data_IF_343651492088
#
_entry.id   IF_343651492088
#
_cell.length_a   1.000
_cell.length_b   1.000
_cell.length_c   1.000
_cell.angle_alpha   90.00
_cell.angle_beta   90.00
_cell.angle_gamma   90.00
#
_symmetry.space_group_name_H-M   'P 1'
#
loop_
_entity.id
_entity.type
_entity.pdbx_description
1 polymer ?
#
# COMPACT_ATOMS: atom_id res chain seq x y z
N UNK A 1 -21.02 -54.02 21.03
CA UNK A 1 -20.97 -54.91 22.09
C UNK A 1 -19.12 -54.65 22.21
N UNK A 2 -19.12 -53.78 23.46
CA UNK A 2 -19.48 -53.61 24.74
C UNK A 2 -19.03 -52.10 25.56
N UNK A 3 -19.17 -50.99 25.61
CA UNK A 3 -19.59 -50.90 26.90
C UNK A 3 -19.11 -50.75 28.62
N UNK A 4 -18.78 -49.92 29.06
CA UNK A 4 -18.96 -49.06 30.38
C UNK A 4 -18.38 -48.55 31.08
N UNK A 5 -18.62 -47.14 31.04
CA UNK A 5 -19.38 -46.36 32.02
C UNK A 5 -19.10 -46.89 33.56
N UNK A 6 -19.01 -45.80 34.60
CA UNK A 6 -19.50 -44.82 34.99
C UNK A 6 -17.97 -44.46 35.94
N UNK A 7 -17.97 -43.20 36.64
CA UNK A 7 -19.00 -42.26 37.14
C UNK A 7 -18.50 -40.81 37.55
N UNK A 8 -19.07 -40.20 37.31
CA UNK A 8 -20.08 -39.41 38.15
C UNK A 8 -19.95 -38.44 39.41
N UNK A 9 -20.06 -37.50 39.45
CA UNK A 9 -20.24 -36.25 40.55
C UNK A 9 -19.76 -35.04 40.60
N UNK A 10 -20.72 -33.99 40.43
CA UNK A 10 -21.90 -33.69 40.63
C UNK A 10 -21.86 -32.44 42.05
N UNK A 11 -22.25 -31.09 41.59
CA UNK A 11 -22.60 -30.15 42.82
C UNK A 11 -22.50 -29.09 41.71
N UNK A 12 -23.95 -28.46 40.74
CA UNK A 12 -24.77 -28.03 41.45
C UNK A 12 -24.49 -26.62 42.53
N UNK A 13 -25.35 -25.28 41.92
CA UNK A 13 -26.45 -24.64 41.21
C UNK A 13 -26.66 -23.18 41.63
N UNK A 14 -26.86 -22.75 40.64
CA UNK A 14 -27.37 -21.13 40.60
C UNK A 14 -27.63 -20.15 42.05
N UNK A 15 -27.68 -19.00 41.51
CA UNK A 15 -28.80 -17.62 41.54
C UNK A 15 -28.24 -16.38 41.51
N UNK A 16 -29.54 -16.25 40.69
CA UNK A 16 -29.83 -14.55 40.44
C UNK A 16 -30.39 -13.31 41.24
N UNK A 17 -30.16 -12.32 40.75
CA UNK A 17 -31.64 -11.32 41.03
C UNK A 17 -31.00 -9.98 40.83
N UNK A 18 -31.66 -9.26 39.79
CA UNK A 18 -32.32 -7.78 39.87
C UNK A 18 -32.25 -6.89 41.36
N UNK A 19 -31.59 -6.12 41.18
CA UNK A 19 -32.90 -4.33 42.03
C UNK A 19 -32.36 -3.08 40.56
N UNK A 20 -33.81 -2.83 40.65
CA UNK A 20 -34.32 -1.58 39.99
C UNK A 20 -34.79 -1.01 40.77
N UNK A 21 -35.39 0.58 41.19
CA UNK A 21 -36.12 1.75 41.57
C UNK A 21 -35.34 2.66 42.23
N UNK A 22 -35.12 3.60 41.72
CA UNK A 22 -36.42 5.06 42.02
C UNK A 22 -36.77 5.49 42.94
N UNK A 23 -36.33 6.89 43.01
CA UNK A 23 -37.13 8.21 43.65
C UNK A 23 -36.62 9.22 42.76
N UNK A 24 -37.51 9.85 42.15
CA UNK A 24 -37.75 11.55 41.67
C UNK A 24 -38.03 12.45 42.96
N UNK A 25 -37.53 13.36 42.35
CA UNK A 25 -38.73 14.73 42.89
C UNK A 25 -37.88 16.35 42.42
N UNK A 26 -39.17 16.61 41.41
CA UNK A 26 -38.92 17.69 40.77
C UNK A 26 -37.93 18.79 41.40
N UNK A 27 -37.13 20.37 40.92
CA UNK A 27 -37.06 21.41 41.14
C UNK A 27 -36.43 22.23 40.42
N UNK A 28 -37.11 23.60 39.56
CA UNK A 28 -36.50 24.35 39.20
C UNK A 28 -35.39 24.72 38.54
N UNK A 29 -35.14 25.27 36.87
CA UNK A 29 -33.95 26.32 35.93
C UNK A 29 -33.18 27.26 36.91
N UNK A 30 -31.86 27.16 37.23
CA UNK A 30 -31.24 28.60 37.60
C UNK A 30 -30.29 28.16 36.53
N UNK A 31 -30.25 29.68 35.73
CA UNK A 31 -29.30 30.36 34.72
C UNK A 31 -28.29 31.37 35.51
N UNK A 32 -27.16 30.74 35.79
CA UNK A 32 -26.41 31.23 35.81
C UNK A 32 -25.55 31.48 35.04
N UNK A 33 -24.21 32.48 34.74
CA UNK A 33 -23.47 32.79 33.69
C UNK A 33 -22.44 32.80 33.85
N UNK A 34 -21.71 31.99 33.20
CA UNK A 34 -20.17 31.51 33.59
C UNK A 34 -19.52 32.50 32.30
N UNK A 35 -19.66 33.71 31.65
CA UNK A 35 -18.88 34.12 30.70
C UNK A 35 -17.35 33.87 31.09
N UNK A 36 -16.27 33.22 29.68
CA UNK A 36 -14.85 34.08 29.84
C UNK A 36 -13.68 33.22 31.20
N UNK A 37 -12.72 32.36 30.75
CA UNK A 37 -12.03 33.00 29.66
C UNK A 37 -10.47 31.95 30.63
N UNK A 38 -10.44 30.80 29.45
CA UNK A 38 -9.84 29.65 29.32
C UNK A 38 -9.54 28.88 28.12
N UNK A 39 -8.78 29.32 27.25
CA UNK A 39 -8.60 29.35 25.69
C UNK A 39 -8.72 28.08 25.75
N UNK A 40 -10.35 28.04 24.47
CA UNK A 40 -10.07 26.37 24.16
C UNK A 40 -9.23 26.56 22.92
N UNK A 41 -8.41 25.65 23.34
CA UNK A 41 -7.52 25.02 22.33
C UNK A 41 -8.54 24.28 21.59
N UNK A 42 -9.20 25.11 20.34
CA UNK A 42 -10.12 24.67 19.48
C UNK A 42 -9.03 23.52 19.08
N UNK A 43 -9.84 22.46 19.20
CA UNK A 43 -9.13 20.98 18.64
C UNK A 43 -9.15 21.00 17.09
N UNK A 44 -8.01 21.03 16.80
CA UNK A 44 -7.69 21.61 15.31
C UNK A 44 -8.17 20.55 14.48
N UNK A 45 -9.02 20.24 13.72
CA UNK A 45 -9.53 19.57 12.84
C UNK A 45 -8.30 18.57 12.46
N UNK A 46 -8.48 17.48 11.88
CA UNK A 46 -7.47 16.85 10.69
C UNK A 46 -7.33 17.78 9.69
N UNK A 47 -6.09 17.47 9.07
CA UNK A 47 -5.63 18.47 8.14
C UNK A 47 -6.31 17.90 6.87
N UNK A 48 -7.24 18.74 6.28
CA UNK A 48 -8.04 17.94 5.08
C UNK A 48 -8.09 18.95 3.83
N UNK A 49 -7.08 19.65 3.29
CA UNK A 49 -6.86 20.19 2.27
C UNK A 49 -4.79 20.15 1.57
N UNK A 50 -4.46 19.84 0.92
CA UNK A 50 -3.28 20.06 0.29
C UNK A 50 -2.56 20.73 0.74
N UNK A 51 -3.32 22.29 0.81
CA UNK A 51 -2.69 23.29 0.87
C UNK A 51 -1.79 23.26 2.98
N UNK A 52 -2.94 23.17 3.51
CA UNK A 52 -2.61 22.90 4.98
C UNK A 52 -1.93 21.63 5.41
N UNK A 53 -1.74 20.26 4.72
CA UNK A 53 -0.91 19.28 4.45
C UNK A 53 0.61 19.91 4.30
N UNK A 54 0.81 20.64 3.13
CA UNK A 54 2.42 21.56 3.17
C UNK A 54 2.58 22.24 4.07
N UNK A 55 1.87 23.22 4.67
CA UNK A 55 2.04 23.70 5.89
C UNK A 55 2.63 23.04 7.37
N UNK A 56 1.54 21.56 7.42
CA UNK A 56 2.47 21.10 8.48
C UNK A 56 3.27 20.53 8.26
N UNK A 57 3.87 20.09 7.30
CA UNK A 57 5.09 19.33 6.44
C UNK A 57 5.42 20.50 7.00
N UNK A 58 6.09 21.73 6.35
CA UNK A 58 7.04 22.54 6.66
C UNK A 58 7.30 23.20 8.02
N UNK A 59 6.19 23.30 8.75
CA UNK A 59 6.31 23.36 10.12
C UNK A 59 6.74 22.00 11.00
N UNK A 60 7.31 20.75 10.18
CA UNK A 60 7.43 19.42 11.02
C UNK A 60 6.28 19.14 11.98
N UNK A 61 5.08 19.63 12.02
CA UNK A 61 4.26 19.30 12.64
C UNK A 61 3.21 17.96 12.84
N UNK A 62 3.11 17.48 13.32
CA UNK A 62 2.67 15.53 13.67
C UNK A 62 0.72 16.01 13.74
N UNK A 63 0.28 15.95 12.22
CA UNK A 63 -1.44 15.76 12.59
C UNK A 63 -1.96 14.75 12.40
N UNK A 64 -3.30 14.74 12.55
CA UNK A 64 -4.14 13.44 11.89
C UNK A 64 -4.61 14.12 10.00
N UNK A 65 -5.01 13.24 9.45
CA UNK A 65 -4.75 13.65 8.04
C UNK A 65 -6.87 12.86 7.66
N UNK A 66 -7.43 13.90 7.05
CA UNK A 66 -8.31 13.39 6.70
C UNK A 66 -8.38 12.54 5.47
N UNK A 67 -8.82 11.52 5.75
CA UNK A 67 -9.48 10.38 4.63
C UNK A 67 -9.89 10.84 3.27
N UNK A 68 -9.49 11.79 2.96
CA UNK A 68 -10.12 12.72 1.61
C UNK A 68 -9.09 13.11 1.09
N UNK A 69 -7.78 13.24 1.77
CA UNK A 69 -6.28 13.47 1.45
C UNK A 69 -5.68 11.91 0.68
N UNK A 70 -5.50 12.41 -0.18
CA UNK A 70 -3.91 10.75 -0.79
C UNK A 70 -3.01 11.13 -0.70
N UNK A 71 -1.73 10.53 -1.42
CA UNK A 71 -0.08 10.87 -1.71
C UNK A 71 0.38 10.26 -2.86
N UNK A 72 0.79 10.37 -3.94
CA UNK A 72 1.89 9.47 -4.64
C UNK A 72 3.10 10.17 -4.70
N UNK A 73 4.42 9.34 -4.73
CA UNK A 73 5.63 9.93 -5.13
C UNK A 73 5.78 9.41 -6.72
N UNK A 74 6.16 10.53 -7.46
CA UNK A 74 6.29 10.91 -8.74
C UNK A 74 7.90 11.74 -9.06
N UNK A 75 8.33 11.03 -10.18
CA UNK A 75 9.37 11.80 -10.64
C UNK A 75 8.94 13.32 -11.22
N UNK A 76 9.94 14.32 -10.43
CA UNK A 76 9.80 15.38 -10.62
C UNK A 76 9.58 16.10 -12.03
N UNK A 77 8.95 17.20 -12.16
CA UNK A 77 8.31 17.22 -13.58
C UNK A 77 7.26 16.73 -14.32
N UNK A 78 7.06 15.55 -13.96
CA UNK A 78 5.80 14.67 -14.29
C UNK A 78 4.54 15.33 -14.22
N UNK A 79 3.78 14.99 -15.16
CA UNK A 79 2.51 15.71 -14.92
C UNK A 79 1.32 15.20 -14.68
N UNK A 80 1.30 13.75 -14.55
CA UNK A 80 -0.14 12.77 -13.75
C UNK A 80 0.60 12.99 -12.41
N UNK A 81 -0.45 11.97 -12.01
CA UNK A 81 -0.35 10.99 -10.57
C UNK A 81 0.72 10.05 -10.81
N UNK A 82 0.76 9.14 -11.90
CA UNK A 82 1.54 8.08 -12.26
C UNK A 82 2.49 8.28 -13.96
N UNK A 83 3.17 7.26 -14.55
CA UNK A 83 3.89 7.89 -15.55
C UNK A 83 2.35 7.33 -17.28
N UNK A 84 2.81 7.94 -17.90
CA UNK A 84 1.63 8.30 -19.03
C UNK A 84 1.81 6.41 -19.35
N UNK A 85 0.23 6.24 -19.97
CA UNK A 85 0.30 4.84 -20.63
C UNK A 85 -0.39 3.82 -18.92
N UNK A 86 -0.21 4.18 -18.10
CA UNK A 86 -0.51 3.51 -17.04
C UNK A 86 -2.44 3.90 -16.51
N UNK A 87 -3.26 2.72 -16.71
CA UNK A 87 -4.37 2.62 -16.25
C UNK A 87 -4.89 3.43 -14.76
N UNK A 88 -4.17 2.54 -13.91
CA UNK A 88 -4.28 3.17 -12.86
C UNK A 88 -2.77 3.44 -11.93
N UNK A 89 -3.03 4.93 -11.63
CA UNK A 89 -1.87 5.74 -10.50
C UNK A 89 -1.61 4.35 -9.30
N UNK A 90 -0.93 4.55 -8.32
CA UNK A 90 -0.43 4.17 -7.25
C UNK A 90 -0.69 5.48 -6.37
N UNK A 91 -1.20 4.95 -5.04
CA UNK A 91 -1.80 6.18 -3.55
C UNK A 91 -1.61 5.79 -2.37
N UNK A 92 -0.99 6.51 -1.63
CA UNK A 92 -0.87 6.23 -0.57
C UNK A 92 -2.25 6.88 0.05
N UNK A 93 -2.60 6.33 1.49
CA UNK A 93 -3.71 6.71 2.56
C UNK A 93 -3.21 8.16 2.83
N UNK A 94 -4.47 8.45 3.47
CA UNK A 94 -4.36 9.51 4.82
C UNK A 94 -3.69 9.09 6.28
N UNK A 95 -3.89 7.93 5.81
CA UNK A 95 -2.78 7.65 7.54
C UNK A 95 -1.14 7.16 6.91
N UNK A 96 -1.13 7.12 5.34
CA UNK A 96 0.26 6.90 5.12
C UNK A 96 0.72 8.91 5.35
N UNK A 97 0.20 9.56 5.02
CA UNK A 97 0.14 11.14 5.04
C UNK A 97 0.52 11.28 6.37
N UNK A 98 -0.12 10.65 7.13
CA UNK A 98 0.22 10.62 8.63
C UNK A 98 1.79 10.58 9.53
N UNK A 99 1.76 9.19 8.90
CA UNK A 99 3.59 8.58 9.15
C UNK A 99 4.30 9.55 8.29
N UNK A 100 4.23 10.14 7.25
CA UNK A 100 4.99 11.11 6.41
C UNK A 100 5.23 11.94 7.27
N UNK A 101 3.92 12.83 7.53
CA UNK A 101 4.02 13.96 9.03
C UNK A 101 4.99 13.32 10.03
N UNK A 102 5.17 12.33 10.78
CA UNK A 102 6.06 11.72 11.78
C UNK A 102 7.20 11.55 11.65
N UNK A 103 7.76 11.21 9.43
CA UNK A 103 9.05 10.77 9.54
C UNK A 103 9.74 12.68 9.70
N UNK A 104 8.87 13.65 9.07
CA UNK A 104 9.42 14.98 8.55
C UNK A 104 9.23 15.53 10.12
N UNK A 105 8.59 15.23 11.16
CA UNK A 105 8.67 15.44 12.28
C UNK A 105 9.91 15.11 12.92
N UNK A 106 10.33 13.68 12.99
CA UNK A 106 11.23 13.06 13.47
C UNK A 106 12.97 13.41 13.09
N UNK A 107 12.92 13.49 11.95
CA UNK A 107 14.28 13.14 10.62
C UNK A 107 14.19 14.75 10.29
N UNK A 108 13.34 15.72 10.37
CA UNK A 108 13.30 16.96 9.31
C UNK A 108 15.00 17.62 9.32
N UNK A 109 15.94 17.47 10.15
CA UNK A 109 17.20 17.89 10.44
C UNK A 109 17.96 16.77 9.38
N UNK A 110 18.01 15.63 8.79
CA UNK A 110 18.18 14.49 8.08
C UNK A 110 17.43 14.39 6.88
N UNK A 111 17.12 15.05 5.56
CA UNK A 111 16.07 14.97 4.77
C UNK A 111 16.19 14.16 3.81
N UNK A 112 17.46 13.41 3.94
CA UNK A 112 17.77 12.08 2.84
C UNK A 112 16.84 11.02 3.84
N UNK A 113 16.71 11.10 5.29
CA UNK A 113 16.01 9.98 5.58
C UNK A 113 14.66 10.21 5.45
N UNK A 114 14.42 11.51 5.63
CA UNK A 114 12.67 12.22 5.07
C UNK A 114 12.32 11.49 3.63
N UNK A 115 13.14 11.82 2.86
CA UNK A 115 12.81 11.38 1.45
C UNK A 115 12.43 9.78 1.33
N UNK A 116 13.59 9.59 1.13
CA UNK A 116 14.11 8.03 1.35
C UNK A 116 13.09 7.11 1.97
N UNK A 117 13.00 7.52 3.33
CA UNK A 117 11.61 7.07 4.35
C UNK A 117 10.40 6.99 3.48
N UNK A 118 9.63 8.45 3.21
CA UNK A 118 8.82 8.19 2.27
C UNK A 118 8.66 6.83 1.12
N UNK A 119 9.46 6.72 0.34
CA UNK A 119 10.07 6.12 -0.71
C UNK A 119 10.03 4.51 -0.61
N UNK A 120 10.61 4.37 0.50
CA UNK A 120 11.10 3.20 1.56
C UNK A 120 9.70 2.00 1.72
N UNK A 121 8.88 3.64 2.63
CA UNK A 121 7.55 3.18 2.99
C UNK A 121 6.54 2.99 2.01
N UNK A 122 6.24 3.72 0.93
CA UNK A 122 5.41 3.21 -0.43
C UNK A 122 5.73 2.05 -1.03
N UNK A 123 7.28 1.60 -0.28
CA UNK A 123 7.10 0.17 -1.30
C UNK A 123 8.43 0.14 -2.43
N UNK A 124 9.13 1.44 -2.99
CA UNK A 124 10.16 1.58 -3.95
C UNK A 124 11.23 0.40 -3.39
N UNK A 125 11.58 -0.37 -5.03
CA UNK A 125 12.90 -0.75 -4.59
C UNK A 125 14.26 -0.06 -5.28
N UNK A 126 14.88 -0.81 -5.32
CA UNK A 126 16.29 -0.26 -5.75
C UNK A 126 17.12 1.04 -5.20
N UNK A 127 16.44 1.42 -3.40
CA UNK A 127 16.60 2.60 -3.00
C UNK A 127 18.17 2.68 -2.86
N UNK A 128 19.21 2.09 -2.98
CA UNK A 128 20.38 2.25 -2.26
C UNK A 128 20.64 3.07 -4.01
N UNK A 129 20.40 2.88 -4.77
CA UNK A 129 20.95 3.93 -6.33
C UNK A 129 20.57 4.68 -6.57
N UNK A 130 19.11 5.02 -6.40
CA UNK A 130 17.69 5.63 -6.70
C UNK A 130 18.40 6.98 -6.47
N UNK A 131 18.65 7.70 -7.91
CA UNK A 131 18.74 9.05 -7.80
C UNK A 131 17.78 9.96 -9.06
N UNK A 132 16.86 9.10 -8.54
CA UNK A 132 16.11 10.12 -9.67
C UNK A 132 14.97 10.92 -8.78
N UNK A 133 15.20 12.12 -8.94
CA UNK A 133 14.49 13.55 -8.18
C UNK A 133 13.17 13.23 -7.99
N UNK A 134 12.42 13.30 -6.95
CA UNK A 134 10.94 12.41 -6.43
C UNK A 134 10.15 13.95 -5.87
N UNK A 135 9.29 13.88 -6.03
CA UNK A 135 8.02 14.94 -5.31
C UNK A 135 6.88 13.83 -4.80
N UNK A 136 6.54 14.52 -3.56
CA UNK A 136 5.40 13.59 -3.07
C UNK A 136 4.17 14.18 -3.73
N UNK A 137 3.34 14.07 -4.44
CA UNK A 137 2.10 15.11 -4.70
C UNK A 137 1.39 14.84 -3.25
N UNK A 138 0.58 15.55 -2.92
CA UNK A 138 -0.82 15.56 -1.79
C UNK A 138 -1.77 15.95 -2.75
N UNK A 139 -2.71 15.41 -2.80
CA UNK A 139 -4.08 15.53 -3.56
C UNK A 139 -5.48 15.46 -2.95
N UNK A 140 -7.02 16.02 -3.19
CA UNK A 140 -7.45 14.79 -3.39
C UNK A 140 -8.47 14.57 -4.90
N UNK A 141 -9.44 13.92 -4.50
CA UNK A 141 -10.17 13.49 -5.95
C UNK A 141 -10.73 14.20 -6.42
N UNK A 142 -11.22 14.24 -7.75
CA UNK A 142 -12.35 14.75 -8.22
C UNK A 142 -13.82 13.94 -7.68
N UNK A 143 -15.33 14.50 -7.17
CA UNK A 143 -16.43 14.38 -6.85
C UNK A 143 -16.89 12.86 -7.78
N UNK A 144 -16.78 11.56 -7.27
CA UNK A 144 -17.32 10.45 -7.71
C UNK A 144 -15.96 9.63 -7.96
N UNK A 145 -14.87 10.25 -7.95
CA UNK A 145 -13.99 9.59 -8.13
C UNK A 145 -13.61 8.62 -6.79
N UNK A 146 -13.45 7.15 -6.96
CA UNK A 146 -13.08 6.22 -6.03
C UNK A 146 -11.75 5.57 -5.96
N UNK A 147 -11.00 5.70 -4.74
CA UNK A 147 -9.50 4.59 -4.71
C UNK A 147 -10.16 3.50 -4.34
N UNK A 148 -9.33 2.75 -4.70
CA UNK A 148 -9.59 0.96 -4.81
C UNK A 148 -8.22 0.19 -4.36
N UNK A 149 -8.54 -0.62 -3.08
CA UNK A 149 -7.72 -1.19 -2.69
C UNK A 149 -7.32 -2.70 -3.59
N UNK A 150 -5.68 -2.37 -3.86
CA UNK A 150 -5.54 -3.13 -5.14
C UNK A 150 -5.11 -4.40 -4.36
N UNK A 151 -6.14 -5.30 -4.01
CA UNK A 151 -5.99 -6.16 -3.84
C UNK A 151 -5.76 -6.89 -5.70
N UNK A 152 -6.04 -8.57 -5.40
CA UNK A 152 -5.82 -9.47 -6.52
C UNK A 152 -7.47 -9.50 -6.82
N UNK A 153 -8.08 -9.84 -6.24
CA UNK A 153 -9.73 -10.19 -6.57
C UNK A 153 -10.14 -8.23 -7.03
N UNK A 154 -9.41 -7.48 -6.55
CA UNK A 154 -9.88 -6.03 -7.16
C UNK A 154 -9.64 -5.81 -8.68
N UNK A 155 -8.22 -6.58 -8.88
CA UNK A 155 -7.33 -6.20 -10.36
C UNK A 155 -8.32 -7.56 -10.80
N UNK A 156 -8.78 -8.55 -10.70
CA UNK A 156 -9.23 -9.31 -11.61
C UNK A 156 -11.16 -8.50 -11.93
N UNK A 157 -11.71 -7.74 -10.78
CA UNK A 157 -12.94 -7.98 -11.43
C UNK A 157 -12.92 -6.56 -12.49
N UNK A 158 -11.19 -5.46 -12.24
CA UNK A 158 -11.22 -4.50 -13.23
C UNK A 158 -11.31 -4.81 -14.66
N UNK A 159 -10.37 -6.06 -14.63
CA UNK A 159 -9.55 -6.70 -15.57
C UNK A 159 -11.10 -7.48 -16.63
N UNK A 160 -12.69 -8.36 -15.63
CA UNK A 160 -13.44 -8.60 -16.26
C UNK A 160 -14.26 -7.64 -16.40
N UNK A 161 -14.63 -6.24 -15.93
CA UNK A 161 -15.19 -5.56 -15.84
C UNK A 161 -15.23 -4.37 -17.18
N UNK A 162 -13.77 -4.33 -18.07
CA UNK A 162 -13.15 -3.75 -18.78
C UNK A 162 -13.32 -4.70 -20.07
N UNK A 163 -13.20 -6.15 -19.88
CA UNK A 163 -12.60 -7.14 -20.90
C UNK A 163 -13.78 -8.34 -21.10
N UNK A 164 -14.30 -8.40 -20.20
CA UNK A 164 -15.54 -9.54 -20.69
C UNK A 164 -15.50 -10.71 -20.81
N UNK A 165 -14.52 -11.22 -21.04
CA UNK A 165 -14.26 -12.54 -21.83
C UNK A 165 -13.58 -13.65 -20.40
N UNK A 166 -13.88 -13.80 -19.18
CA UNK A 166 -13.32 -14.62 -18.51
C UNK A 166 -12.17 -15.85 -18.90
N UNK A 167 -12.19 -15.98 -19.88
CA UNK A 167 -11.61 -16.87 -21.01
C UNK A 167 -9.86 -16.65 -20.85
N UNK A 168 -9.52 -15.62 -20.72
CA UNK A 168 -8.35 -15.06 -20.17
C UNK A 168 -7.47 -15.09 -18.79
N UNK A 169 -8.94 -15.05 -18.02
CA UNK A 169 -8.70 -14.66 -16.24
C UNK A 169 -8.81 -16.45 -15.59
N UNK A 170 -8.63 -17.33 -15.96
CA UNK A 170 -9.31 -18.35 -15.60
C UNK A 170 -9.56 -18.30 -13.88
N UNK A 171 -10.63 -18.37 -13.39
CA UNK A 171 -10.78 -17.81 -11.54
C UNK A 171 -9.79 -19.41 -11.33
N UNK A 172 -9.67 -20.48 -11.44
CA UNK A 172 -8.59 -21.64 -10.93
C UNK A 172 -6.84 -20.49 -10.93
N UNK A 173 -6.30 -19.98 -11.87
CA UNK A 173 -5.15 -18.97 -11.15
C UNK A 173 -5.60 -18.11 -10.43
N UNK A 174 -6.53 -17.18 -10.34
CA UNK A 174 -6.96 -16.57 -9.91
C UNK A 174 -6.98 -17.02 -8.39
N UNK A 175 -7.85 -17.96 -8.00
CA UNK A 175 -7.84 -18.59 -6.70
C UNK A 175 -5.87 -19.05 -6.07
N UNK A 176 -5.33 -19.99 -7.22
CA UNK A 176 -3.96 -20.41 -7.10
C UNK A 176 -2.76 -18.86 -6.69
N UNK A 177 -3.35 -17.84 -7.16
CA UNK A 177 -2.74 -16.64 -6.59
C UNK A 177 -2.78 -15.91 -5.52
N UNK A 178 -4.38 -15.91 -5.10
CA UNK A 178 -4.58 -15.60 -4.06
C UNK A 178 -3.96 -16.09 -2.36
N UNK A 179 -4.28 -17.65 -2.55
CA UNK A 179 -4.02 -18.49 -2.08
C UNK A 179 -2.19 -18.95 -1.32
N UNK A 180 -1.69 -18.68 -2.37
CA UNK A 180 0.04 -17.98 -2.45
C UNK A 180 0.27 -17.15 -1.44
N UNK A 181 -0.43 -16.17 -1.37
CA UNK A 181 -0.09 -14.25 -0.89
C UNK A 181 -0.76 -15.44 0.50
N UNK A 182 -1.90 -15.30 0.41
CA UNK A 182 -2.59 -15.62 2.06
C UNK A 182 -2.53 -16.53 3.10
N UNK A 183 -1.15 -17.15 2.31
CA UNK A 183 -1.06 -18.72 3.20
C UNK A 183 0.63 -18.65 3.79
N UNK A 184 1.53 -17.02 3.65
CA UNK A 184 2.71 -16.91 4.29
C UNK A 184 2.40 -16.65 6.13
N UNK A 185 3.31 -17.57 6.38
CA UNK A 185 3.64 -17.40 7.61
C UNK A 185 4.63 -16.40 8.08
N UNK A 186 4.72 -16.57 9.73
CA UNK A 186 5.11 -15.04 10.26
C UNK A 186 6.71 -14.91 9.80
N UNK A 187 7.47 -15.74 8.95
CA UNK A 187 8.60 -15.62 8.84
C UNK A 187 8.70 -15.55 7.30
N UNK A 188 7.87 -15.65 6.62
CA UNK A 188 7.24 -15.69 4.94
C UNK A 188 7.02 -13.97 4.48
N UNK A 189 7.55 -13.54 3.04
CA UNK A 189 7.10 -12.24 2.60
C UNK A 189 6.40 -12.29 1.64
N UNK A 190 6.17 -11.38 0.65
CA UNK A 190 5.59 -10.95 -0.85
C UNK A 190 6.47 -11.09 -1.85
N UNK A 191 7.56 -11.55 -1.56
CA UNK A 191 8.50 -11.86 -2.50
C UNK A 191 8.93 -12.97 -2.46
N UNK A 192 9.31 -13.30 -1.66
CA UNK A 192 8.82 -14.95 -1.39
C UNK A 192 7.71 -15.56 -1.62
N UNK A 193 6.49 -15.24 -2.09
CA UNK A 193 5.52 -15.52 -2.26
C UNK A 193 5.75 -15.16 -4.21
N UNK A 194 5.98 -13.81 -4.73
CA UNK A 194 6.12 -13.72 -6.11
C UNK A 194 7.04 -15.02 -6.35
N UNK A 195 8.38 -15.58 -6.03
CA UNK A 195 9.23 -16.28 -6.45
C UNK A 195 8.67 -17.32 -5.84
N UNK A 196 7.73 -18.32 -5.76
CA UNK A 196 7.00 -19.62 -5.55
C UNK A 196 5.67 -19.37 -6.49
N UNK A 197 5.48 -18.37 -6.75
CA UNK A 197 4.43 -18.05 -7.81
C UNK A 197 5.57 -17.89 -9.27
N UNK A 198 6.32 -17.53 -9.17
CA UNK A 198 6.92 -17.43 -10.89
C UNK A 198 7.89 -17.54 -11.14
N UNK A 199 8.88 -18.61 -10.43
CA UNK A 199 9.96 -19.09 -10.45
C UNK A 199 11.08 -17.78 -10.41
N UNK A 200 10.83 -16.70 -10.16
CA UNK A 200 12.12 -15.67 -10.00
C UNK A 200 12.86 -15.88 -9.36
N UNK A 201 13.99 -16.06 -9.22
CA UNK A 201 14.91 -15.92 -8.03
C UNK A 201 14.69 -14.58 -7.37
N UNK A 202 14.34 -14.70 -5.96
CA UNK A 202 14.00 -13.65 -5.21
C UNK A 202 15.75 -12.60 -4.61
N UNK A 203 16.14 -13.52 -5.00
CA UNK A 203 18.00 -12.55 -4.35
C UNK A 203 18.41 -11.78 -5.87
N UNK A 204 17.97 -12.42 -6.95
CA UNK A 204 18.36 -11.57 -7.90
C UNK A 204 17.25 -10.50 -8.67
N UNK A 205 15.96 -10.73 -8.14
CA UNK A 205 14.91 -9.51 -8.35
C UNK A 205 15.36 -8.59 -7.23
N UNK A 206 15.70 -8.37 -5.62
CA UNK A 206 16.17 -7.83 -4.98
C UNK A 206 17.67 -7.04 -5.28
N UNK A 207 18.43 -7.51 -6.32
CA UNK A 207 19.49 -7.21 -6.86
C UNK A 207 19.34 -5.92 -7.92
N UNK A 208 18.08 -6.19 -8.59
CA UNK A 208 17.80 -5.33 -9.41
C UNK A 208 17.81 -6.30 -10.84
N UNK A 209 18.05 -7.66 -10.34
CA UNK A 209 18.04 -7.98 -12.13
C UNK A 209 16.76 -8.50 -12.89
N UNK A 210 16.81 -7.86 -13.73
CA UNK A 210 15.51 -8.23 -14.95
C UNK A 210 14.97 -9.58 -14.68
N UNK A 211 13.53 -10.09 -14.85
CA UNK A 211 12.86 -11.20 -14.92
C UNK A 211 12.88 -11.85 -16.24
N UNK A 212 13.81 -13.15 -15.88
CA UNK A 212 14.53 -13.50 -17.33
C UNK A 212 14.86 -14.83 -16.92
N UNK A 213 14.85 -16.27 -17.67
CA UNK A 213 15.28 -17.21 -17.30
C UNK A 213 16.37 -17.73 -16.42
N UNK A 214 17.45 -16.69 -17.02
CA UNK A 214 18.60 -16.97 -16.36
C UNK A 214 18.25 -17.03 -14.76
N UNK A 215 17.42 -15.50 -14.27
CA UNK A 215 17.14 -16.03 -13.15
C UNK A 215 16.06 -16.74 -12.45
N UNK A 216 15.72 -18.17 -13.10
CA UNK A 216 14.83 -18.60 -12.70
C UNK A 216 13.27 -18.87 -12.88
N UNK A 217 12.72 -17.47 -13.72
CA UNK A 217 11.60 -17.33 -13.87
C UNK A 217 11.01 -18.42 -14.94
N UNK A 218 9.59 -18.69 -14.52
CA UNK A 218 8.85 -19.79 -14.99
C UNK A 218 8.61 -19.76 -16.59
N UNK A 219 8.25 -20.36 -17.52
CA UNK A 219 8.21 -20.44 -18.81
C UNK A 219 6.76 -19.82 -19.09
N UNK A 220 5.63 -19.78 -18.01
CA UNK A 220 4.15 -19.20 -18.27
C UNK A 220 4.38 -17.69 -18.18
N UNK A 221 5.15 -17.49 -16.65
CA UNK A 221 5.54 -16.03 -16.43
C UNK A 221 6.53 -15.11 -17.40
N UNK A 222 7.18 -15.89 -18.13
CA UNK A 222 8.17 -14.91 -19.36
C UNK A 222 7.32 -15.13 -20.52
N UNK A 223 6.65 -15.74 -20.82
CA UNK A 223 5.64 -16.22 -21.90
C UNK A 223 4.76 -15.15 -22.02
N UNK A 224 4.25 -14.65 -20.72
CA UNK A 224 3.23 -13.71 -20.23
C UNK A 224 3.59 -12.01 -20.59
N UNK A 225 5.28 -11.83 -20.22
CA UNK A 225 5.88 -10.98 -20.73
C UNK A 225 5.80 -10.28 -22.14
N UNK A 226 6.14 -11.67 -22.56
CA UNK A 226 6.38 -11.44 -23.73
C UNK A 226 4.86 -11.43 -25.09
N UNK A 227 3.98 -11.91 -24.48
CA UNK A 227 2.68 -11.72 -25.15
C UNK A 227 1.86 -10.16 -25.05
N UNK A 228 1.98 -9.78 -23.90
CA UNK A 228 1.87 -8.54 -23.48
C UNK A 228 2.15 -7.45 -24.08
N UNK A 229 3.77 -7.23 -24.36
CA UNK A 229 4.37 -6.12 -25.32
C UNK A 229 5.12 -5.08 -24.23
N UNK A 230 5.38 -4.05 -24.78
CA UNK A 230 5.81 -3.12 -23.14
C UNK A 230 5.38 -3.03 -22.68
N UNK A 231 5.92 -2.84 -21.20
CA UNK A 231 5.46 -2.02 -20.09
C UNK A 231 5.17 -0.58 -20.23
N UNK A 232 3.61 -0.02 -19.85
CA UNK A 232 4.30 1.36 -20.02
C UNK A 232 4.80 2.44 -19.74
N UNK A 233 5.95 1.88 -18.90
CA UNK A 233 7.26 2.68 -18.60
C UNK A 233 8.24 2.36 -19.91
N UNK A 234 7.90 1.21 -20.52
CA UNK A 234 8.44 1.57 -22.15
C UNK A 234 7.65 1.91 -23.22
N UNK A 235 6.33 2.83 -22.93
CA UNK A 235 5.87 3.65 -23.84
C UNK A 235 5.02 2.55 -24.64
N UNK A 236 4.19 2.30 -23.60
CA UNK A 236 3.42 0.73 -23.65
C UNK A 236 2.21 2.05 -22.91
N UNK A 237 1.03 0.80 -23.14
CA UNK A 237 -0.54 0.98 -22.17
C UNK A 237 -1.25 0.23 -22.10
N UNK A 238 -1.35 0.46 -20.54
CA UNK A 238 -2.38 -0.41 -19.65
C UNK A 238 -3.30 -1.71 -20.30
N UNK A 239 -4.07 -0.58 -21.06
CA UNK A 239 -5.02 -1.40 -21.76
C UNK A 239 -4.80 -2.01 -22.66
N UNK A 240 -3.85 -1.80 -23.71
CA UNK A 240 -3.34 -2.56 -24.92
C UNK A 240 -2.67 -3.54 -24.31
N UNK A 241 -1.89 -3.35 -23.06
CA UNK A 241 -1.18 -4.75 -22.12
C UNK A 241 -2.02 -5.94 -21.93
N UNK A 242 -2.54 -5.33 -21.42
CA UNK A 242 -3.48 -6.25 -20.41
C UNK A 242 -4.80 -6.98 -22.18
N UNK A 243 -5.29 -6.31 -23.51
CA UNK A 243 -5.66 -6.55 -24.42
C UNK A 243 -4.86 -7.86 -25.32
N UNK A 244 -3.56 -7.68 -24.94
CA UNK A 244 -2.54 -8.37 -25.66
C UNK A 244 -2.65 -9.93 -25.21
N UNK A 245 -2.37 -9.54 -24.01
CA UNK A 245 -2.72 -10.86 -22.69
C UNK A 245 -3.68 -11.40 -23.13
N UNK A 246 -4.55 -11.44 -23.88
CA UNK A 246 -6.18 -12.27 -23.60
C UNK A 246 -5.59 -12.87 -25.47
N UNK A 247 -5.49 -11.72 -26.19
CA UNK A 247 -5.29 -12.56 -27.40
C UNK A 247 -4.03 -12.92 -28.23
N UNK A 248 -3.29 -12.46 -27.72
CA UNK A 248 -1.76 -13.19 -28.14
C UNK A 248 -1.12 -14.18 -26.77
N UNK A 249 -1.40 -14.19 -25.82
CA UNK A 249 -1.04 -15.11 -25.09
C UNK A 249 -1.03 -16.84 -25.57
N UNK A 250 -0.53 -17.70 -25.78
CA UNK A 250 -0.70 -19.17 -26.08
C UNK A 250 -0.52 -19.86 -25.26
N UNK A 251 0.31 -19.71 -24.16
CA UNK A 251 0.57 -20.39 -23.22
C UNK A 251 -0.67 -20.94 -21.71
N UNK A 252 -0.14 -21.40 -20.62
CA UNK A 252 -0.89 -22.30 -20.05
C UNK A 252 -1.76 -20.84 -18.91
N UNK A 253 -2.57 -20.72 -18.56
CA UNK A 253 -2.99 -19.55 -18.24
C UNK A 253 -3.20 -19.53 -16.56
N UNK A 254 -1.76 -19.89 -16.09
CA UNK A 254 -1.33 -20.23 -14.60
C UNK A 254 -1.54 -18.80 -13.87
N UNK A 255 -1.20 -19.06 -12.18
CA UNK A 255 -0.89 -18.08 -11.50
C UNK A 255 0.10 -17.42 -11.68
N UNK A 256 0.94 -18.29 -12.69
CA UNK A 256 2.31 -17.23 -12.90
C UNK A 256 2.27 -16.10 -14.30
N UNK A 257 1.26 -16.88 -15.17
CA UNK A 257 0.87 -16.63 -16.31
C UNK A 257 0.15 -14.71 -16.29
N UNK A 258 -0.78 -14.81 -15.10
CA UNK A 258 -1.45 -13.62 -14.18
C UNK A 258 -0.50 -12.93 -13.84
N UNK A 259 0.10 -13.36 -12.67
CA UNK A 259 1.19 -12.58 -12.09
C UNK A 259 1.76 -11.39 -13.29
N UNK A 260 2.56 -12.39 -14.22
CA UNK A 260 3.22 -11.96 -15.12
C UNK A 260 2.78 -10.51 -16.16
N UNK A 261 1.49 -10.74 -16.16
CA UNK A 261 0.63 -9.80 -16.54
C UNK A 261 0.59 -8.65 -15.86
N UNK A 262 0.30 -8.83 -14.38
CA UNK A 262 0.07 -7.67 -13.63
C UNK A 262 1.19 -6.64 -13.45
N UNK A 263 2.61 -7.66 -13.39
CA UNK A 263 3.44 -6.84 -13.40
C UNK A 263 3.85 -5.82 -14.28
N UNK A 264 3.60 -6.51 -15.61
CA UNK A 264 4.34 -5.57 -16.45
C UNK A 264 2.90 -4.46 -17.01
N UNK A 265 2.00 -4.97 -16.92
CA UNK A 265 0.80 -3.97 -17.15
C UNK A 265 0.36 -2.70 -16.16
N UNK A 266 0.70 -2.91 -15.04
CA UNK A 266 0.25 -2.04 -14.24
C UNK A 266 1.24 -2.11 -13.14
N UNK A 267 2.25 -2.21 -13.02
CA UNK A 267 3.30 -2.01 -12.12
C UNK A 267 3.35 -2.69 -10.88
N UNK A 268 2.37 -3.65 -10.86
CA UNK A 268 2.32 -4.59 -9.23
C UNK A 268 3.48 -5.44 -9.66
N UNK A 269 4.88 -4.79 -9.12
CA UNK A 269 6.21 -5.62 -8.84
C UNK A 269 6.15 -6.46 -8.27
N UNK A 270 6.95 -7.11 -7.54
CA UNK A 270 7.60 -8.11 -6.61
C UNK A 270 6.92 -7.51 -5.20
N UNK A 271 7.38 -6.58 -4.94
CA UNK A 271 6.85 -5.72 -3.87
C UNK A 271 5.52 -5.84 -3.39
N UNK A 272 4.79 -5.43 -4.48
CA UNK A 272 2.90 -5.58 -4.25
C UNK A 272 2.81 -7.11 -3.32
N UNK A 273 2.15 -6.43 -2.33
CA UNK A 273 1.26 -7.31 -1.51
C UNK A 273 0.07 -8.14 -1.88
N UNK A 274 -0.62 -7.22 -2.68
CA UNK A 274 -2.27 -8.31 -3.29
C UNK A 274 -3.52 -8.12 -1.85
N UNK A 275 -2.92 -7.12 -1.26
CA UNK A 275 -3.93 -6.97 -0.07
C UNK A 275 -3.80 -5.65 0.32
N UNK A 276 -3.57 -4.78 -0.65
CA UNK A 276 -3.47 -3.37 -0.62
C UNK A 276 -2.64 -2.63 0.75
N UNK A 277 -1.56 -3.21 0.91
CA UNK A 277 -0.26 -2.65 2.03
C UNK A 277 1.26 -2.60 1.33
N UNK A 278 1.57 -1.47 1.66
CA UNK A 278 2.63 -1.36 1.08
C UNK A 278 4.09 -2.54 1.64
N UNK A 279 5.02 -2.90 1.06
CA UNK A 279 5.88 -3.54 2.14
C UNK A 279 7.18 -3.40 1.24
N UNK A 280 8.07 -3.13 2.06
CA UNK A 280 9.82 -3.35 1.37
C UNK A 280 10.41 -4.07 2.40
N UNK A 281 11.90 -4.71 1.28
CA UNK A 281 12.72 -5.55 2.20
C UNK A 281 13.84 -4.11 3.03
N UNK A 282 13.87 -3.17 3.02
CA UNK A 282 14.46 -2.48 3.51
C UNK A 282 14.19 -2.04 4.87
N UNK A 283 14.72 -1.26 5.84
CA UNK A 283 14.61 -1.05 7.21
C UNK A 283 13.03 -0.31 7.00
N UNK A 284 12.24 -0.17 8.10
CA UNK A 284 11.15 0.47 8.06
C UNK A 284 10.83 1.37 9.19
N UNK A 285 11.19 2.85 9.09
CA UNK A 285 11.85 4.10 9.36
C UNK A 285 11.81 4.41 10.88
N UNK A 286 10.06 3.64 11.34
CA UNK A 286 9.35 3.56 12.49
C UNK A 286 10.21 2.51 13.73
N UNK A 287 10.48 1.51 13.37
CA UNK A 287 10.85 0.24 14.06
C UNK A 287 12.26 0.38 14.59
N UNK A 288 13.15 1.45 14.43
CA UNK A 288 14.02 2.02 14.88
C UNK A 288 14.93 0.45 15.11
N UNK A 289 15.47 -0.31 14.30
CA UNK A 289 15.90 -1.20 13.89
C UNK A 289 17.13 -1.93 12.99
N UNK A 290 17.99 -2.50 12.38
CA UNK A 290 18.40 -2.49 11.20
C UNK A 290 17.55 -3.64 10.39
N UNK A 291 17.71 -3.69 9.35
CA UNK A 291 16.45 -4.36 8.18
C UNK A 291 16.42 -5.67 8.33
N UNK A 292 17.81 -6.58 8.58
CA UNK A 292 17.47 -7.94 8.89
C UNK A 292 17.44 -8.36 11.01
N UNK A 293 16.81 -7.25 11.42
CA UNK A 293 16.65 -7.56 13.16
C UNK A 293 14.74 -7.13 12.82
N UNK A 294 14.26 -6.43 12.07
CA UNK A 294 13.05 -6.57 11.90
C UNK A 294 12.21 -7.60 11.24
N UNK A 295 10.76 -7.73 11.85
CA UNK A 295 10.08 -9.28 11.78
C UNK A 295 9.93 -8.58 10.54
N UNK A 296 9.01 -9.43 9.39
CA UNK A 296 8.37 -9.61 7.76
C UNK A 296 7.35 -8.76 8.73
N UNK A 297 6.71 -8.46 9.36
CA UNK A 297 5.33 -7.60 10.06
C UNK A 297 5.92 -6.26 10.28
N UNK A 298 6.66 -5.92 10.36
CA UNK A 298 7.29 -4.85 10.83
C UNK A 298 7.49 -4.44 9.73
N UNK A 299 7.74 -5.22 8.71
CA UNK A 299 7.92 -4.68 6.89
C UNK A 299 7.21 -4.17 5.90
N UNK A 300 5.85 -4.41 6.52
CA UNK A 300 4.64 -4.22 6.06
C UNK A 300 4.34 -2.30 6.40
N UNK A 301 3.84 -1.66 5.71
CA UNK A 301 3.62 -0.68 5.95
C UNK A 301 2.10 0.26 5.55
N UNK A 302 1.86 1.16 5.40
CA UNK A 302 0.83 1.98 5.01
C UNK A 302 -0.10 1.38 4.16
N UNK A 303 -1.34 1.67 4.37
CA UNK A 303 -2.07 1.35 3.09
C UNK A 303 -2.30 2.20 1.28
N UNK A 304 -2.56 1.11 0.52
CA UNK A 304 -2.22 1.86 -0.32
C UNK A 304 -3.11 0.83 -1.04
N UNK A 305 -3.46 2.08 -2.42
CA UNK A 305 -4.46 2.05 -3.32
C UNK A 305 -3.88 2.40 -4.93
N UNK A 306 -5.32 2.02 -5.59
CA UNK A 306 -5.29 2.53 -7.24
C UNK A 306 -6.29 3.37 -7.21
N UNK A 307 -6.20 4.19 -8.39
CA UNK A 307 -6.55 5.31 -8.53
C UNK A 307 -6.94 5.43 -10.28
N UNK A 308 -8.00 5.69 -10.54
CA UNK A 308 -7.91 6.12 -11.98
C UNK A 308 -6.46 7.22 -12.69
N UNK A 309 -5.45 6.82 -13.26
CA UNK A 309 -4.37 7.64 -13.40
C UNK A 309 -4.83 8.93 -14.13
N UNK A 310 -4.61 10.05 -13.85
CA UNK A 310 -4.75 11.71 -14.46
C UNK A 310 -3.89 12.28 -14.34
N UNK A 311 -3.61 13.32 -14.98
CA UNK A 311 -3.09 14.34 -14.77
C UNK A 311 -2.89 15.28 -13.88
N UNK A 312 -2.44 15.99 -13.49
CA UNK A 312 -2.29 17.22 -12.00
C UNK A 312 -3.44 17.89 -11.83
N UNK A 313 -3.72 18.30 -13.55
CA UNK A 313 -4.43 19.49 -13.67
C UNK A 313 -5.95 18.90 -13.86
N UNK A 314 -6.28 17.88 -13.53
CA UNK A 314 -7.47 17.59 -13.57
C UNK A 314 -7.54 17.19 -12.35
N UNK A 315 -6.92 17.34 -11.14
CA UNK A 315 -7.17 17.55 -9.77
C UNK A 315 -8.07 18.52 -8.81
N UNK A 316 -9.05 17.94 -8.29
CA UNK A 316 -9.36 19.96 -7.97
C UNK A 316 -9.04 20.90 -6.98
N UNK A 317 -7.37 19.64 -6.23
CA UNK A 317 -6.19 20.48 -5.56
C UNK A 317 -5.57 19.12 -5.21
N UNK A 318 -4.21 19.99 -5.77
CA UNK A 318 -3.18 19.12 -5.36
C UNK A 318 -1.97 19.79 -4.82
N UNK A 319 -0.48 19.33 -4.74
CA UNK A 319 0.09 20.25 -4.02
C UNK A 319 1.80 19.38 -4.05
N UNK A 320 2.61 19.92 -4.67
CA UNK A 320 3.86 18.98 -5.09
C UNK A 320 4.95 19.26 -3.60
N UNK A 321 5.07 18.54 -2.91
CA UNK A 321 6.62 18.45 -2.33
C UNK A 321 7.66 17.92 -2.26
N UNK A 322 8.85 18.84 -2.59
CA UNK A 322 10.15 18.00 -2.86
C UNK A 322 10.73 17.06 -1.61
N UNK A 323 11.16 15.81 -2.37
CA UNK A 323 11.93 15.15 -1.65
C UNK A 323 12.91 14.89 -1.71
N UNK A 324 14.27 15.35 -0.69
CA UNK A 324 15.65 15.41 -0.37
C UNK A 324 16.10 14.13 -0.40
N UNK A 325 16.64 13.00 -1.37
CA UNK A 325 16.64 11.75 -1.42
C UNK A 325 18.45 11.54 -0.79
N UNK A 326 19.06 12.87 -0.76
CA UNK A 326 20.30 12.56 -0.52
C UNK A 326 21.35 11.30 -1.75
N UNK A 327 22.41 11.60 -0.98
CA UNK A 327 23.47 11.22 -2.45
C UNK A 327 23.21 9.55 -2.16
N UNK A 328 23.09 8.69 -3.39
CA UNK A 328 23.66 7.10 -3.43
C UNK A 328 24.47 7.01 -2.99
N UNK A 329 24.70 5.65 -2.06
CA UNK A 329 25.53 5.03 -1.22
C UNK A 329 25.66 5.81 0.08
N UNK A 330 25.29 6.94 0.39
CA UNK A 330 25.20 7.74 1.49
C UNK A 330 24.04 7.33 2.30
N UNK A 331 22.75 5.73 2.33
CA UNK A 331 22.03 5.96 2.68
C UNK A 331 22.10 4.38 3.55
N UNK A 332 23.18 4.48 4.51
CA UNK A 332 23.39 3.64 4.72
C UNK A 332 22.30 3.01 6.09
N UNK A 333 21.38 3.80 6.46
CA UNK A 333 20.04 3.76 7.04
C UNK A 333 18.95 3.28 6.71
N UNK A 334 18.97 2.70 5.14
CA UNK A 334 18.42 1.63 4.80
C UNK A 334 18.63 0.10 5.29
N UNK A 335 19.61 -0.15 5.42
CA UNK A 335 19.87 -1.91 6.09
C UNK A 335 19.75 -1.27 7.64
N UNK A 336 20.92 -0.39 8.44
CA UNK A 336 21.14 -0.23 9.49
C UNK A 336 20.22 0.43 10.44
N UNK A 337 19.33 0.74 9.67
CA UNK A 337 17.66 1.24 10.52
C UNK A 337 17.87 3.15 10.42
N UNK A 338 16.86 3.76 10.49
CA UNK A 338 16.62 5.04 10.45
C UNK A 338 17.29 5.68 11.99
N UNK A 339 17.47 5.07 12.99
CA UNK A 339 17.67 5.27 13.99
C UNK A 339 19.14 4.43 14.47
#
# INVERSE_FOLDING_TARGET
MNRRQQSLGLRARLLAALVAGLLLLAGAPSAFPLSRDGASVAAAGCVSTPVAYRAAWEAREVRCVAPSLFGTAHTRGQTSLYPSGFRYAWAGSSTNLEQYLKLRARYGDQPAKVGIGVLSYVGYPGLDDWSTPTDLEVYTLPSGVRAQVPAFETWFRLLDEEFGTTGAYPLEAQRDLVVAYSQLDRGEDVVGAFEEVTGCRRDALLAGEAPSAEIGCDRSFLGALAAVGPSPYDGGDSRTCFANFQTRYRGHRDASALRGALFQCQDAGFLNTGVGLGYNTYANPFVCRPADRQSVRERYTGREFILPNAPFTALPSHVAIPLDLGTPGRRGFLHAGYC
#
